data_IF_586785517209
#
_entry.id   IF_586785517209
#
_cell.length_a   1.000
_cell.length_b   1.000
_cell.length_c   1.000
_cell.angle_alpha   90.00
_cell.angle_beta   90.00
_cell.angle_gamma   90.00
#
_symmetry.space_group_name_H-M   'P 1'
#
loop_
_entity.id
_entity.type
_entity.pdbx_description
1 polymer ?
#
# COMPACT_ATOMS: atom_id res chain seq x y z
N UNK A 1 -17.53 -7.38 -4.29
CA UNK A 1 -16.30 -8.18 -2.96
C UNK A 1 -17.36 -8.49 -1.61
N UNK A 2 -17.61 -9.00 -0.86
CA UNK A 2 -17.86 -9.23 0.56
C UNK A 2 -17.11 -8.03 1.44
N UNK A 3 -17.43 -8.11 2.22
CA UNK A 3 -16.61 -7.28 3.37
C UNK A 3 -15.79 -7.84 4.32
N UNK A 4 -16.01 -8.97 3.90
CA UNK A 4 -14.75 -10.22 4.28
C UNK A 4 -13.56 -10.27 3.50
N UNK A 5 -14.05 -9.96 2.50
CA UNK A 5 -12.28 -9.69 1.69
C UNK A 5 -11.49 -9.06 1.50
N UNK A 6 -12.14 -7.64 1.55
CA UNK A 6 -11.74 -6.25 2.18
C UNK A 6 -10.72 -6.46 3.20
N UNK A 7 -11.25 -7.38 4.11
CA UNK A 7 -10.39 -7.24 4.96
C UNK A 7 -9.50 -7.89 4.80
N UNK A 8 -9.40 -8.64 4.11
CA UNK A 8 -8.24 -10.16 3.34
C UNK A 8 -7.04 -9.47 3.17
N UNK A 9 -7.06 -8.67 2.02
CA UNK A 9 -6.51 -7.27 1.44
C UNK A 9 -5.56 -6.57 2.42
N UNK A 10 -6.12 -5.59 3.19
CA UNK A 10 -5.87 -4.76 4.24
C UNK A 10 -4.52 -5.29 5.02
N UNK A 11 -4.90 -7.36 5.30
CA UNK A 11 -3.38 -7.51 6.33
C UNK A 11 -2.81 -8.34 5.33
N UNK A 12 -2.90 -8.71 3.80
CA UNK A 12 -2.18 -9.46 3.38
C UNK A 12 -0.41 -8.87 3.82
N UNK A 13 -0.01 -9.58 3.29
CA UNK A 13 1.66 -9.16 3.47
C UNK A 13 2.20 -8.43 1.97
N UNK A 14 2.52 -7.57 2.06
CA UNK A 14 2.87 -6.51 0.63
C UNK A 14 3.91 -7.74 -0.10
N UNK A 15 4.78 -8.47 0.63
CA UNK A 15 5.68 -9.32 -0.45
C UNK A 15 4.75 -10.12 -1.22
N UNK A 16 4.00 -10.83 -0.65
CA UNK A 16 2.72 -11.15 -1.22
C UNK A 16 1.72 -10.84 -2.62
N UNK A 17 1.65 -9.57 -2.62
CA UNK A 17 1.31 -9.04 -3.31
C UNK A 17 1.54 -9.14 -4.92
N UNK A 18 0.77 -8.37 -6.16
CA UNK A 18 1.10 -8.68 -7.30
C UNK A 18 1.84 -7.14 -7.64
N UNK A 19 2.42 -6.36 -6.63
CA UNK A 19 3.01 -4.81 -6.66
C UNK A 19 4.81 -5.22 -7.38
N UNK A 20 4.75 -4.37 -7.35
CA UNK A 20 6.39 -4.25 -8.36
C UNK A 20 6.97 -4.83 -6.74
N UNK A 21 8.64 -5.40 -7.51
CA UNK A 21 10.06 -5.67 -6.87
C UNK A 21 10.10 -4.76 -5.91
N UNK A 22 10.22 -3.18 -6.51
CA UNK A 22 11.11 -1.97 -5.75
C UNK A 22 9.93 -1.51 -4.80
N UNK A 23 8.75 -1.30 -4.97
CA UNK A 23 7.71 -1.25 -3.99
C UNK A 23 7.95 -1.83 -2.65
N UNK A 24 8.04 -3.20 -2.98
CA UNK A 24 8.22 -4.70 -1.96
C UNK A 24 9.14 -4.29 -0.86
N UNK A 25 10.37 -4.11 -1.81
CA UNK A 25 11.96 -3.77 -1.60
C UNK A 25 11.80 -2.30 -0.15
N UNK A 26 11.20 -1.68 -0.77
CA UNK A 26 11.00 -0.09 0.07
C UNK A 26 10.14 -0.39 1.37
N UNK A 27 9.02 -0.73 1.01
CA UNK A 27 7.90 -1.32 2.15
C UNK A 27 8.66 -1.67 3.43
N UNK A 28 9.36 -3.21 2.67
CA UNK A 28 9.97 -4.24 3.90
C UNK A 28 11.16 -3.24 4.28
N UNK A 29 12.21 -2.82 3.84
CA UNK A 29 12.98 -1.79 4.16
C UNK A 29 12.56 -1.01 5.55
N UNK A 30 11.59 -0.02 5.51
CA UNK A 30 10.50 0.76 6.29
C UNK A 30 10.12 0.19 6.97
N UNK A 31 9.76 -1.26 7.18
CA UNK A 31 8.93 -2.22 8.39
C UNK A 31 7.73 -1.77 7.93
N UNK A 32 7.12 -1.74 6.42
CA UNK A 32 5.36 -1.34 6.30
C UNK A 32 5.35 -3.08 6.00
N UNK A 33 4.79 -4.00 6.23
CA UNK A 33 4.47 -5.27 5.93
C UNK A 33 2.92 -5.57 5.02
N UNK A 34 2.43 -4.76 5.93
CA UNK A 34 0.94 -4.75 4.90
C UNK A 34 0.31 -3.48 4.48
N UNK A 35 -0.65 -4.04 4.07
CA UNK A 35 -0.98 -2.33 3.35
C UNK A 35 -2.46 -1.46 4.61
N UNK A 36 -2.52 -2.26 5.60
CA UNK A 36 -3.01 -1.13 6.90
C UNK A 36 -1.57 -0.57 7.07
N UNK A 37 -0.58 -1.13 7.49
CA UNK A 37 0.65 0.03 7.77
C UNK A 37 1.00 1.30 6.73
N UNK A 38 1.00 0.78 5.55
CA UNK A 38 0.88 2.25 4.93
C UNK A 38 0.01 2.99 4.71
N UNK A 39 -1.60 2.64 5.19
CA UNK A 39 -2.67 3.15 4.92
C UNK A 39 -2.77 4.09 6.64
N UNK A 40 -1.97 4.14 7.43
CA UNK A 40 -1.88 4.83 8.96
C UNK A 40 -0.99 6.27 8.39
N UNK A 41 -0.74 6.10 7.07
CA UNK A 41 0.21 7.11 6.77
C UNK A 41 0.06 8.07 5.82
N UNK A 42 -0.55 9.28 5.34
CA UNK A 42 -0.74 9.85 4.21
C UNK A 42 -0.15 10.02 3.24
N UNK A 43 -0.02 9.82 1.79
CA UNK A 43 0.53 9.62 0.67
C UNK A 43 1.46 10.49 0.59
N UNK A 44 1.26 11.67 1.06
CA UNK A 44 2.58 13.13 1.32
C UNK A 44 3.44 12.72 1.76
N UNK A 45 3.30 12.00 3.03
CA UNK A 45 4.41 11.56 4.31
C UNK A 45 5.29 10.05 3.61
N UNK A 46 4.40 9.26 3.18
CA UNK A 46 5.07 8.36 2.85
C UNK A 46 5.92 8.44 1.05
N UNK A 47 6.00 9.44 0.21
CA UNK A 47 6.18 10.69 -0.68
C UNK A 47 7.95 10.89 -0.05
N UNK A 48 8.10 11.40 1.29
CA UNK A 48 9.03 12.14 1.72
C UNK A 48 10.02 11.00 2.35
N UNK A 49 9.99 9.30 2.48
CA UNK A 49 10.63 8.66 3.06
C UNK A 49 11.44 7.91 1.64
N UNK A 50 12.50 7.79 2.54
CA UNK A 50 13.82 7.00 1.46
C UNK A 50 13.04 5.82 0.78
N UNK A 51 13.46 6.50 -0.31
CA UNK A 51 13.12 5.18 -1.41
C UNK A 51 12.00 5.00 -1.94
N UNK A 52 10.97 5.76 -1.28
CA UNK A 52 9.22 6.18 -2.13
C UNK A 52 9.63 7.09 -3.11
N UNK A 53 9.01 7.20 -3.59
CA UNK A 53 8.98 7.78 -4.84
C UNK A 53 7.60 8.07 -5.68
N UNK A 54 6.69 9.07 -6.32
CA UNK A 54 5.82 9.23 -7.16
C UNK A 54 5.36 8.31 -7.88
N UNK A 55 5.90 7.16 -8.55
CA UNK A 55 5.59 5.84 -8.93
C UNK A 55 5.50 5.12 -8.17
N UNK A 56 5.37 4.66 -7.25
CA UNK A 56 5.74 3.93 -5.78
C UNK A 56 4.35 4.23 -5.01
N UNK A 57 3.81 5.40 -5.35
CA UNK A 57 2.71 5.95 -4.19
C UNK A 57 1.60 5.84 -5.19
N UNK A 58 1.78 5.80 -6.28
CA UNK A 58 1.01 5.49 -7.48
C UNK A 58 0.20 4.20 -7.83
N UNK A 59 1.23 3.38 -7.44
CA UNK A 59 1.20 1.67 -7.46
C UNK A 59 0.48 1.47 -6.73
N UNK A 60 0.98 1.72 -5.58
CA UNK A 60 0.08 1.41 -4.02
C UNK A 60 -1.00 2.02 -4.28
N UNK A 61 -1.74 3.29 -4.82
CA UNK A 61 -2.65 3.54 -4.79
C UNK A 61 -3.79 3.04 -5.95
N UNK A 62 -3.21 2.74 -6.88
CA UNK A 62 -3.88 2.34 -8.08
C UNK A 62 -4.42 0.76 -7.58
N UNK A 63 -3.56 -0.27 -6.86
CA UNK A 63 -3.68 -1.26 -6.22
C UNK A 63 -5.04 -1.39 -5.04
N UNK A 64 -4.94 -0.39 -4.51
CA UNK A 64 -6.11 -0.19 -3.72
C UNK A 64 -7.34 0.42 -4.19
N UNK A 65 -7.30 0.95 -5.25
CA UNK A 65 -8.48 1.33 -6.64
C UNK A 65 -9.09 0.44 -6.80
N UNK A 66 -8.22 -0.46 -7.69
CA UNK A 66 -8.76 -1.74 -8.20
C UNK A 66 -9.06 -2.85 -7.18
N UNK A 67 -8.56 -2.72 -5.81
CA UNK A 67 -9.56 -3.75 -5.17
C UNK A 67 -10.30 -2.53 -3.96
N UNK A 68 -11.08 -1.84 -4.44
CA UNK A 68 -12.35 -0.85 -4.22
C UNK A 68 -12.29 -0.46 -3.09
N UNK A 69 -10.97 -0.03 -2.55
CA UNK A 69 -10.58 0.77 -1.29
C UNK A 69 -9.84 1.83 -1.13
N UNK A 70 -9.97 2.56 -2.73
CA UNK A 70 -9.57 3.56 -2.65
C UNK A 70 -9.83 4.79 -1.88
N UNK A 71 -11.12 4.48 -0.98
CA UNK A 71 -11.93 5.62 0.38
C UNK A 71 -11.07 5.23 1.11
N UNK A 72 -10.12 4.68 1.36
CA UNK A 72 -9.32 4.97 3.18
C UNK A 72 -7.90 5.29 2.73
N UNK A 73 -7.56 5.69 1.14
CA UNK A 73 -6.29 6.86 0.95
C UNK A 73 -6.67 7.87 1.76
N UNK A 74 -5.81 8.61 2.50
CA UNK A 74 -5.74 10.32 2.68
C UNK A 74 -7.11 10.50 3.67
N UNK A 75 -7.13 10.00 4.02
CA UNK A 75 -9.15 10.07 5.11
C UNK A 75 -9.13 11.58 5.47
#
# INVERSE_FOLDING_TARGET
MKQSELRDILKLPIANSPLSHELKMVTETLGFHTFSDLLQNRTAYLLNLPGFNQHLIYEYVEFLETNQMGHLIDP
#
